data_IF_936025966634
#
_entry.id   IF_936025966634
#
_cell.length_a   1.000
_cell.length_b   1.000
_cell.length_c   1.000
_cell.angle_alpha   90.00
_cell.angle_beta   90.00
_cell.angle_gamma   90.00
#
_symmetry.space_group_name_H-M   'P 1'
#
loop_
_entity.id
_entity.type
_entity.pdbx_description
1 polymer ?
#
# COMPACT_ATOMS: atom_id res chain seq x y z
N UNK A 1 1.26 10.19 -37.16
CA UNK A 1 -0.55 9.20 -37.05
C UNK A 1 0.47 7.95 -35.96
N UNK A 2 0.48 7.64 -34.88
CA UNK A 2 0.09 7.22 -33.95
C UNK A 2 -1.35 6.66 -34.22
N UNK A 3 -1.42 5.34 -34.81
CA UNK A 3 -2.30 4.73 -34.59
C UNK A 3 -3.28 4.43 -32.97
N UNK A 4 -4.71 4.21 -33.32
CA UNK A 4 -5.16 4.22 -31.49
C UNK A 4 -4.64 3.15 -30.59
N UNK A 5 -3.86 3.58 -29.30
CA UNK A 5 -3.26 2.97 -28.79
C UNK A 5 -3.87 1.97 -28.39
N UNK A 6 -3.78 0.50 -28.47
CA UNK A 6 -4.89 -0.60 -28.46
C UNK A 6 -4.60 -0.50 -26.48
N UNK A 7 -5.95 -0.84 -26.53
CA UNK A 7 -6.60 -1.07 -24.98
C UNK A 7 -5.34 -2.34 -24.56
N UNK A 8 -4.69 -1.99 -23.36
CA UNK A 8 -3.87 -2.59 -22.90
C UNK A 8 -4.36 -3.71 -22.24
N UNK A 9 -4.41 -4.99 -22.14
CA UNK A 9 -5.73 -5.53 -21.15
C UNK A 9 -4.28 -6.95 -20.83
N UNK A 10 -4.86 -7.12 -19.36
CA UNK A 10 -3.98 -8.00 -18.47
C UNK A 10 -4.72 -8.46 -17.80
N UNK A 11 -4.37 -9.79 -16.90
CA UNK A 11 -5.04 -9.99 -15.70
C UNK A 11 -3.75 -10.00 -15.02
N UNK A 12 -4.33 -9.54 -13.64
CA UNK A 12 -3.89 -9.71 -12.13
C UNK A 12 -4.09 -10.59 -11.40
N UNK A 13 -3.19 -11.99 -10.80
CA UNK A 13 -3.36 -12.96 -10.31
C UNK A 13 -2.93 -12.80 -9.05
N UNK A 14 -4.01 -12.44 -7.47
CA UNK A 14 -3.55 -12.25 -6.64
C UNK A 14 -3.22 -13.08 -5.22
N UNK A 15 -1.93 -13.38 -4.51
CA UNK A 15 -2.14 -13.74 -3.60
C UNK A 15 -3.36 -13.34 -2.10
N UNK A 16 -3.40 -14.19 -1.67
CA UNK A 16 -4.14 -14.13 0.00
C UNK A 16 -3.42 -12.82 1.04
N UNK A 17 -4.33 -11.78 1.28
CA UNK A 17 -3.89 -10.45 1.45
C UNK A 17 -3.25 -11.47 2.94
N UNK A 18 -2.18 -10.45 3.49
CA UNK A 18 -1.21 -10.77 4.99
C UNK A 18 -0.63 -9.63 5.40
N UNK A 19 -0.71 -9.71 7.06
CA UNK A 19 -0.58 -8.67 7.59
C UNK A 19 1.28 -8.76 7.98
N UNK A 20 1.96 -7.99 7.22
CA UNK A 20 2.85 -7.56 7.84
C UNK A 20 3.58 -6.71 9.12
N UNK A 21 3.80 -7.59 10.28
CA UNK A 21 4.08 -7.24 11.29
C UNK A 21 5.33 -6.37 11.74
N UNK A 22 5.64 -5.46 12.72
CA UNK A 22 7.38 -5.14 12.72
C UNK A 22 7.49 -6.36 13.35
N UNK A 23 9.11 -5.91 12.74
CA UNK A 23 10.07 -7.04 13.06
C UNK A 23 10.82 -6.99 14.07
N UNK A 24 10.32 -5.97 15.17
CA UNK A 24 10.98 -6.05 16.27
C UNK A 24 9.69 -5.32 17.49
N UNK A 25 10.03 -5.11 18.81
CA UNK A 25 9.22 -4.94 19.51
C UNK A 25 8.65 -3.08 19.55
N UNK A 26 7.85 -2.98 19.43
CA UNK A 26 7.14 -1.25 19.37
C UNK A 26 6.73 -1.05 20.48
N UNK A 27 6.57 0.44 20.95
CA UNK A 27 5.76 0.72 22.02
C UNK A 27 4.69 0.28 21.56
N UNK A 28 3.73 0.56 23.04
CA UNK A 28 2.11 0.35 23.10
C UNK A 28 1.85 1.45 23.73
N UNK A 29 1.17 2.15 23.16
CA UNK A 29 0.37 3.73 23.32
C UNK A 29 -0.82 3.73 22.63
N UNK A 30 -1.48 4.89 23.22
CA UNK A 30 -2.51 5.59 21.99
C UNK A 30 -1.89 7.38 21.73
N UNK A 31 -1.69 7.02 20.65
CA UNK A 31 -0.91 8.45 20.12
C UNK A 31 -2.59 9.21 19.45
N UNK A 32 -2.55 10.42 20.25
CA UNK A 32 -3.32 10.99 19.89
C UNK A 32 -2.92 12.14 18.64
N UNK A 33 -3.94 12.45 17.31
CA UNK A 33 -3.52 13.02 16.02
C UNK A 33 -3.17 14.40 16.45
N UNK A 34 -2.35 15.36 15.17
CA UNK A 34 -2.39 16.94 15.77
C UNK A 34 -3.47 17.23 15.32
N UNK A 35 -3.76 18.52 15.08
CA UNK A 35 -4.98 19.03 14.64
C UNK A 35 -4.84 19.34 13.69
N UNK A 36 -3.30 19.12 12.60
CA UNK A 36 -3.49 19.39 11.21
C UNK A 36 -3.94 17.93 11.11
N UNK A 37 -3.93 16.94 11.20
CA UNK A 37 -3.59 15.37 10.80
C UNK A 37 -5.19 15.10 11.23
N UNK A 38 -5.92 15.79 11.99
CA UNK A 38 -7.23 15.54 12.35
C UNK A 38 -8.58 15.91 11.67
N UNK A 39 -8.14 16.60 10.36
CA UNK A 39 -9.14 17.10 9.66
C UNK A 39 -9.96 16.09 8.89
N UNK A 40 -11.42 16.53 8.77
CA UNK A 40 -12.12 15.28 8.32
C UNK A 40 -11.62 15.70 6.56
N UNK A 41 -11.39 16.56 5.87
CA UNK A 41 -10.50 16.71 4.75
C UNK A 41 -9.51 15.40 4.23
N UNK A 42 -8.45 15.05 5.34
CA UNK A 42 -7.65 14.18 4.66
C UNK A 42 -8.05 12.55 5.63
N UNK A 43 -9.10 12.18 5.85
CA UNK A 43 -9.58 10.81 6.46
C UNK A 43 -10.09 10.32 4.97
N UNK A 44 -8.90 10.11 3.94
CA UNK A 44 -9.05 9.40 2.79
C UNK A 44 -7.66 8.54 2.77
N UNK A 45 -7.50 7.24 1.60
CA UNK A 45 -6.17 6.53 1.57
C UNK A 45 -6.02 6.86 -0.13
N UNK A 46 -4.52 7.47 0.26
CA UNK A 46 -3.95 7.82 -0.98
C UNK A 46 -3.38 6.62 -1.83
N UNK A 47 -3.68 6.84 -3.08
CA UNK A 47 -3.17 5.34 -4.37
C UNK A 47 -1.79 5.78 -4.62
N UNK A 48 -0.67 5.38 -4.33
CA UNK A 48 0.11 5.46 -5.02
C UNK A 48 1.14 4.05 -5.81
N UNK A 49 1.57 4.55 -6.69
CA UNK A 49 2.06 3.37 -7.50
C UNK A 49 3.24 4.57 -8.21
N UNK A 50 4.56 2.89 -8.12
CA UNK A 50 6.06 2.91 -8.41
C UNK A 50 6.01 2.06 -9.29
N UNK A 51 6.69 2.24 -10.13
CA UNK A 51 6.80 1.21 -10.96
C UNK A 51 8.87 1.18 -11.02
N UNK A 52 9.20 -0.31 -11.25
CA UNK A 52 10.54 -0.51 -11.17
C UNK A 52 10.95 -1.31 -12.25
N UNK A 53 12.38 -0.89 -12.81
CA UNK A 53 12.71 -2.04 -14.00
C UNK A 53 13.29 -3.76 -13.24
N UNK A 54 13.68 -4.03 -13.97
CA UNK A 54 14.16 -5.60 -13.50
C UNK A 54 16.02 -5.10 -13.51
N UNK A 55 16.11 -5.20 -12.20
CA UNK A 55 17.80 -4.96 -12.26
C UNK A 55 18.51 -6.19 -11.87
N UNK A 56 19.41 -6.53 -12.83
CA UNK A 56 20.24 -7.91 -13.27
C UNK A 56 20.61 -8.07 -11.68
N UNK A 57 21.56 -7.17 -10.72
CA UNK A 57 22.01 -7.21 -10.15
C UNK A 57 21.59 -7.61 -9.02
N UNK A 58 20.05 -7.76 -8.88
CA UNK A 58 19.36 -8.38 -7.28
C UNK A 58 19.72 -9.58 -7.72
N UNK A 59 20.05 -10.23 -8.71
CA UNK A 59 20.56 -12.13 -8.19
C UNK A 59 18.96 -12.72 -8.37
N UNK A 60 17.90 -12.20 -9.15
CA UNK A 60 16.71 -13.03 -8.94
C UNK A 60 16.08 -13.16 -7.59
N UNK A 61 16.84 -12.40 -6.76
CA UNK A 61 15.84 -12.13 -5.38
C UNK A 61 13.97 -11.50 -5.60
N UNK A 62 13.41 -12.28 -4.99
CA UNK A 62 12.01 -11.94 -5.05
C UNK A 62 11.53 -10.53 -4.27
N UNK A 63 11.02 -9.76 -4.97
CA UNK A 63 11.09 -8.54 -5.12
C UNK A 63 9.64 -8.17 -3.72
N UNK A 64 8.79 -9.62 -3.85
CA UNK A 64 7.79 -9.13 -3.23
C UNK A 64 8.37 -9.58 -1.46
N UNK A 65 9.17 -10.88 -1.47
CA UNK A 65 10.03 -10.94 0.25
C UNK A 65 10.74 -9.69 0.22
N UNK A 66 11.90 -9.10 -0.86
CA UNK A 66 12.56 -8.18 -0.52
C UNK A 66 11.74 -6.79 -0.09
N UNK A 67 10.79 -6.32 -0.64
CA UNK A 67 9.80 -5.28 0.07
C UNK A 67 9.21 -5.79 1.53
N UNK A 68 8.37 -6.66 1.31
CA UNK A 68 7.42 -7.64 3.02
C UNK A 68 9.14 -7.49 4.16
N UNK A 69 10.03 -7.67 3.85
CA UNK A 69 10.92 -7.76 4.96
C UNK A 69 11.37 -6.17 5.16
N UNK A 70 11.40 -5.27 3.88
CA UNK A 70 12.01 -3.81 4.62
C UNK A 70 10.62 -3.19 4.84
N UNK A 71 9.75 -3.58 4.61
CA UNK A 71 8.07 -2.71 5.61
C UNK A 71 8.09 -3.73 7.02
N UNK A 72 8.50 -4.74 7.22
CA UNK A 72 8.46 -5.13 8.52
C UNK A 72 9.91 -4.57 9.32
N UNK A 73 10.63 -4.18 8.69
CA UNK A 73 11.67 -3.23 9.40
C UNK A 73 11.52 -1.90 9.91
N UNK A 74 11.38 -1.59 8.53
CA UNK A 74 10.61 -0.25 8.41
C UNK A 74 9.55 0.06 9.99
N UNK A 75 8.29 -0.66 10.16
CA UNK A 75 7.32 -0.74 10.66
C UNK A 75 8.06 -0.77 12.41
N UNK A 76 9.37 -0.94 12.69
CA UNK A 76 9.91 -0.95 13.96
C UNK A 76 9.75 0.96 14.45
N UNK A 77 10.41 1.42 13.44
CA UNK A 77 10.65 3.11 13.69
C UNK A 77 9.42 3.62 13.17
N UNK A 78 8.38 3.03 12.22
CA UNK A 78 7.33 3.94 12.21
C UNK A 78 6.19 2.75 12.42
N UNK A 79 5.91 2.86 14.00
CA UNK A 79 5.21 1.76 14.70
C UNK A 79 4.10 2.42 14.63
N UNK A 80 3.30 3.80 14.27
CA UNK A 80 2.15 3.98 14.26
C UNK A 80 1.64 3.34 13.07
N UNK A 81 2.04 3.28 11.91
CA UNK A 81 1.36 2.48 10.79
C UNK A 81 0.93 1.11 11.35
N UNK A 82 1.83 0.68 12.01
CA UNK A 82 1.46 -1.24 12.31
C UNK A 82 -0.35 -1.17 13.12
N UNK A 83 -0.40 -0.05 13.64
CA UNK A 83 -1.42 0.45 14.83
C UNK A 83 -2.95 0.30 14.10
N UNK A 84 -4.27 0.80 14.41
CA UNK A 84 -5.54 0.73 14.31
C UNK A 84 -5.90 2.47 14.81
N UNK A 85 -6.25 3.17 13.23
CA UNK A 85 -6.61 4.39 13.79
C UNK A 85 -8.17 4.19 14.84
N UNK A 86 -8.70 5.02 15.38
CA UNK A 86 -9.61 5.07 16.61
C UNK A 86 -10.17 6.79 16.37
N UNK A 87 -11.53 6.66 16.62
CA UNK A 87 -12.21 7.48 16.85
C UNK A 87 -12.44 7.93 18.75
N UNK A 88 -12.42 9.13 18.74
CA UNK A 88 -12.37 9.10 20.38
C UNK A 88 -13.29 10.46 20.54
N UNK A 89 -13.45 10.70 21.79
CA UNK A 89 -14.79 12.50 22.26
C UNK A 89 -14.34 13.28 21.11
N UNK A 90 -15.64 13.67 20.53
CA UNK A 90 -15.74 14.78 19.84
C UNK A 90 -14.62 14.51 18.59
N UNK A 91 -15.14 13.33 18.13
CA UNK A 91 -14.12 12.58 17.24
C UNK A 91 -13.11 13.57 16.72
N UNK A 92 -12.34 12.97 17.61
CA UNK A 92 -10.53 13.26 17.64
C UNK A 92 -10.34 12.17 17.49
N UNK A 93 -9.07 12.03 16.25
CA UNK A 93 -8.48 10.82 15.92
C UNK A 93 -7.15 10.40 16.80
N UNK A 94 -7.17 9.27 17.03
CA UNK A 94 -5.82 8.82 17.51
C UNK A 94 -5.80 7.34 16.88
N UNK A 95 -3.92 6.83 17.09
CA UNK A 95 -3.73 5.70 16.85
C UNK A 95 -3.40 5.07 17.86
N UNK A 96 -4.51 3.73 17.99
CA UNK A 96 -3.64 2.89 18.75
C UNK A 96 -2.58 1.78 18.29
N UNK A 97 -1.27 2.08 18.75
CA UNK A 97 -0.23 1.41 17.89
C UNK A 97 -0.57 0.00 18.70
N UNK A 98 -1.22 -1.05 18.10
CA UNK A 98 -1.22 -1.96 18.83
C UNK A 98 -0.34 -3.23 17.75
N UNK A 99 -0.01 -2.50 17.00
CA UNK A 99 0.90 -3.43 16.30
C UNK A 99 1.00 -4.73 15.30
N UNK A 100 -0.18 -4.64 14.80
CA UNK A 100 -0.99 -5.70 14.53
C UNK A 100 -0.40 -5.45 13.06
N UNK A 101 0.34 -4.17 12.56
CA UNK A 101 0.76 -5.24 10.60
C UNK A 101 0.14 -4.24 9.64
N UNK A 102 0.73 -4.07 8.86
CA UNK A 102 -0.10 -3.87 7.66
C UNK A 102 -0.52 -4.40 6.77
N UNK A 103 -1.35 -4.37 5.46
CA UNK A 103 -1.88 -4.93 4.47
C UNK A 103 -0.63 -4.98 3.54
N UNK A 104 -0.31 -6.69 3.47
CA UNK A 104 0.56 -6.58 2.00
C UNK A 104 -0.36 -8.08 1.36
N UNK A 105 -0.18 -8.00 -0.11
CA UNK A 105 -0.45 -8.32 -1.43
C UNK A 105 0.41 -8.46 -2.29
N UNK A 106 0.86 -9.64 -2.58
CA UNK A 106 1.74 -9.83 -3.83
C UNK A 106 0.59 -10.17 -4.89
N UNK A 107 0.97 -10.19 -6.01
CA UNK A 107 0.16 -10.15 -6.84
C UNK A 107 1.13 -10.44 -8.45
N UNK A 108 0.92 -11.36 -9.20
CA UNK A 108 1.45 -11.90 -10.72
C UNK A 108 0.23 -10.59 -11.65
N UNK A 109 1.39 -10.67 -12.70
CA UNK A 109 0.12 -9.51 -13.82
C UNK A 109 1.17 -10.35 -15.32
N UNK A 110 -0.01 -10.82 -16.26
CA UNK A 110 0.67 -11.42 -17.28
C UNK A 110 0.76 -10.04 -18.26
N UNK A 111 1.78 -8.88 -17.66
CA UNK A 111 1.72 -8.14 -18.82
C UNK A 111 3.21 -7.88 -18.47
N UNK A 112 4.18 -6.62 -19.26
CA UNK A 112 5.50 -6.18 -19.20
C UNK A 112 5.31 -4.93 -19.02
N UNK A 113 6.41 -4.62 -17.91
CA UNK A 113 6.27 -3.02 -18.05
C UNK A 113 6.67 -1.75 -19.31
N UNK A 114 7.04 -2.48 -20.42
CA UNK A 114 6.88 -1.89 -21.22
C UNK A 114 5.85 -1.64 -22.46
N UNK A 115 5.38 -2.68 -21.88
CA UNK A 115 3.48 -2.23 -22.96
C UNK A 115 2.67 -1.85 -22.04
N UNK A 116 2.97 -0.65 -21.35
CA UNK A 116 2.44 0.42 -20.50
C UNK A 116 3.07 2.14 -21.21
N UNK A 117 4.04 1.52 -21.97
CA UNK A 117 4.84 3.15 -22.82
C UNK A 117 5.57 3.15 -21.84
N UNK A 118 6.01 4.66 -22.67
CA UNK A 118 7.22 5.76 -22.06
C UNK A 118 6.86 6.73 -20.58
N UNK A 119 5.63 6.67 -20.92
CA UNK A 119 4.56 7.62 -20.44
C UNK A 119 4.29 6.94 -18.79
N UNK A 120 4.82 6.23 -17.75
CA UNK A 120 4.06 5.61 -16.45
C UNK A 120 3.39 6.58 -15.56
N UNK A 121 2.35 7.81 -15.74
CA UNK A 121 2.09 8.84 -15.28
C UNK A 121 0.44 8.23 -15.50
N UNK A 122 -0.39 8.47 -14.28
CA UNK A 122 -2.16 8.25 -14.56
C UNK A 122 -2.10 9.40 -14.87
N UNK A 123 -3.45 8.76 -15.67
CA UNK A 123 -4.39 7.95 -15.85
C UNK A 123 -4.13 6.84 -17.26
N UNK A 124 -3.38 5.80 -17.16
CA UNK A 124 -3.04 4.83 -18.18
C UNK A 124 -3.76 3.84 -17.91
N UNK A 125 -4.10 2.83 -19.27
CA UNK A 125 -4.49 1.84 -19.57
C UNK A 125 -4.56 0.54 -18.14
N UNK A 126 -5.61 0.01 -17.53
CA UNK A 126 -5.47 -0.74 -16.89
C UNK A 126 -5.01 -0.66 -15.58
N UNK A 127 -4.78 0.74 -14.92
CA UNK A 127 -4.62 1.09 -13.51
C UNK A 127 -5.76 0.37 -12.12
N UNK A 128 -6.48 0.29 -12.66
CA UNK A 128 -7.70 0.15 -11.41
C UNK A 128 -7.34 -1.69 -11.58
N UNK A 129 -6.79 -2.58 -12.37
CA UNK A 129 -6.00 -3.73 -12.16
C UNK A 129 -4.88 -3.97 -11.47
N UNK A 130 -4.50 -3.15 -11.08
CA UNK A 130 -3.03 -2.79 -10.30
C UNK A 130 -3.16 -2.27 -8.74
N UNK A 131 -4.51 -1.27 -8.66
CA UNK A 131 -4.79 -0.49 -7.58
C UNK A 131 -5.65 -2.04 -7.13
N UNK A 132 -5.80 -2.16 -5.65
CA UNK A 132 -7.09 -3.23 -4.89
C UNK A 132 -6.66 -2.73 -3.58
N UNK A 133 -7.72 -2.88 -3.32
CA UNK A 133 -8.83 -2.19 -1.68
C UNK A 133 -9.26 -3.75 -1.33
N UNK A 134 -8.39 -4.18 -0.15
CA UNK A 134 -9.23 -5.40 0.39
C UNK A 134 -10.73 -5.02 0.73
N UNK A 135 -11.29 -5.80 0.27
CA UNK A 135 -12.59 -5.59 0.77
C UNK A 135 -13.02 -5.56 1.79
N UNK A 136 -13.71 -4.96 2.84
CA UNK A 136 -13.54 -4.04 3.85
C UNK A 136 -12.51 -3.18 5.03
N UNK A 137 -11.76 -2.98 3.66
CA UNK A 137 -10.75 -2.52 3.89
C UNK A 137 -10.11 -0.74 3.96
N UNK A 138 -11.66 -0.04 2.98
CA UNK A 138 -11.07 0.63 2.04
C UNK A 138 -11.80 2.09 3.25
N UNK A 139 -12.68 1.94 4.36
CA UNK A 139 -12.62 3.17 5.36
C UNK A 139 -11.33 2.82 5.89
N UNK A 140 -11.37 4.45 6.42
CA UNK A 140 -10.20 4.82 7.17
C UNK A 140 -10.16 4.85 8.70
N UNK A 141 -11.76 4.30 9.07
CA UNK A 141 -12.23 3.83 10.37
C UNK A 141 -12.79 2.70 10.07
N UNK A 142 -11.73 1.69 11.36
CA UNK A 142 -12.68 0.30 11.10
C UNK A 142 -14.12 0.41 11.62
N UNK A 143 -15.15 0.34 10.88
CA UNK A 143 -16.77 0.35 11.37
C UNK A 143 -16.61 -1.35 11.95
#
# INVERSE_FOLDING_TARGET
>A
MAGPAASLRFTVRRKAAELVTPAGPTPRELKRLSDIDDQDGLRFHIPIIQFYRRDASMGGRDPAAVVRDAVARALVHYYPFAGRLRELEGRKLAVDCTGEGVLFIEADADVRLEHFGDALQPPFPGLEELIFDVPGSSEVLGT
#
